data_IF_891647637500
#
_entry.id   IF_891647637500
#
_cell.length_a   1.000
_cell.length_b   1.000
_cell.length_c   1.000
_cell.angle_alpha   90.00
_cell.angle_beta   90.00
_cell.angle_gamma   90.00
#
_symmetry.space_group_name_H-M   'P 1'
#
loop_
_entity.id
_entity.type
_entity.pdbx_description
1 polymer ?
#
# COMPACT_ATOMS: atom_id res chain seq x y z
N UNK A 1 -11.44 6.94 -14.33
CA UNK A 1 -12.94 7.17 -14.25
C UNK A 1 -12.94 6.42 -13.03
N UNK A 2 -12.99 6.93 -12.09
CA UNK A 2 -13.82 6.97 -10.85
C UNK A 2 -15.59 7.40 -11.24
N UNK A 3 -15.91 6.54 -10.91
CA UNK A 3 -17.76 6.50 -11.05
C UNK A 3 -18.07 7.90 -10.83
N UNK A 4 -18.12 8.77 -12.27
CA UNK A 4 -18.90 9.54 -12.32
C UNK A 4 -20.57 9.22 -12.27
N UNK A 5 -20.99 9.19 -11.42
CA UNK A 5 -22.60 8.23 -10.80
C UNK A 5 -23.38 9.74 -10.81
N UNK A 6 -23.79 10.31 -12.49
CA UNK A 6 -24.76 10.94 -12.63
C UNK A 6 -26.25 10.96 -12.06
N UNK A 7 -26.64 11.71 -11.27
CA UNK A 7 -28.03 11.44 -10.87
C UNK A 7 -29.22 11.23 -11.46
N UNK A 8 -29.33 10.47 -11.44
CA UNK A 8 -30.87 9.64 -12.32
C UNK A 8 -31.93 10.96 -12.02
N UNK A 9 -32.32 11.20 -12.91
CA UNK A 9 -34.01 11.81 -13.26
C UNK A 9 -34.64 11.10 -13.14
N UNK A 10 -35.89 10.96 -12.31
CA UNK A 10 -36.80 10.60 -12.65
C UNK A 10 -37.55 10.69 -13.78
N UNK A 11 -37.56 9.74 -14.78
CA UNK A 11 -38.76 10.04 -15.91
C UNK A 11 -39.81 8.81 -15.56
N UNK A 12 -41.00 9.74 -15.68
CA UNK A 12 -42.04 8.97 -14.93
C UNK A 12 -42.83 7.87 -16.07
N UNK A 13 -43.14 7.31 -15.48
CA UNK A 13 -43.94 5.92 -16.10
C UNK A 13 -44.98 5.94 -17.04
N UNK A 14 -44.77 5.71 -18.58
CA UNK A 14 -45.60 5.97 -19.58
C UNK A 14 -46.23 4.70 -19.73
N UNK A 15 -47.41 4.33 -19.36
CA UNK A 15 -48.00 2.98 -19.48
C UNK A 15 -48.83 3.10 -21.21
N UNK A 16 -47.93 2.08 -21.83
CA UNK A 16 -48.36 1.07 -23.21
C UNK A 16 -49.38 0.42 -22.79
N UNK A 17 -50.39 0.59 -23.88
CA UNK A 17 -51.92 -0.51 -23.14
C UNK A 17 -51.69 -1.52 -24.34
N UNK A 18 -52.48 -2.53 -23.39
CA UNK A 18 -52.61 -3.69 -24.34
C UNK A 18 -53.60 -3.63 -25.57
N UNK A 19 -52.98 -3.94 -26.95
CA UNK A 19 -53.64 -4.31 -27.69
C UNK A 19 -53.90 -5.89 -28.33
N UNK A 20 -54.41 -6.54 -28.04
CA UNK A 20 -55.27 -8.02 -28.41
C UNK A 20 -55.68 -8.03 -30.03
N UNK A 21 -54.75 -8.24 -30.91
CA UNK A 21 -55.08 -8.91 -31.89
C UNK A 21 -55.54 -10.20 -32.08
N UNK A 22 -56.37 -10.51 -32.34
CA UNK A 22 -57.24 -12.15 -32.18
C UNK A 22 -57.69 -11.90 -33.65
N UNK A 23 -56.82 -12.44 -34.70
CA UNK A 23 -57.78 -12.59 -35.96
C UNK A 23 -56.48 -14.83 -36.01
N UNK A 24 -58.16 -15.18 -35.84
CA UNK A 24 -57.64 -17.35 -36.42
C UNK A 24 -58.11 -17.08 -37.94
N UNK A 25 -57.07 -17.93 -38.71
CA UNK A 25 -57.36 -18.40 -39.63
C UNK A 25 -56.81 -19.97 -39.39
N UNK A 26 -57.47 -21.17 -39.38
CA UNK A 26 -57.25 -22.05 -39.64
C UNK A 26 -56.30 -22.68 -40.73
N UNK A 27 -55.56 -23.36 -41.28
CA UNK A 27 -55.24 -24.47 -42.30
C UNK A 27 -53.50 -25.31 -42.40
N UNK A 28 -53.63 -26.36 -42.29
CA UNK A 28 -53.07 -27.16 -42.62
C UNK A 28 -51.13 -27.27 -42.78
N UNK A 29 -50.70 -28.25 -42.21
CA UNK A 29 -49.31 -29.06 -42.02
C UNK A 29 -48.40 -29.19 -42.65
N UNK A 30 -47.21 -28.92 -41.98
CA UNK A 30 -46.02 -29.18 -42.25
C UNK A 30 -45.22 -29.54 -41.35
N UNK A 31 -44.77 -30.68 -40.58
CA UNK A 31 -43.90 -31.14 -39.84
C UNK A 31 -42.43 -30.66 -40.50
N UNK A 32 -41.63 -30.33 -39.44
CA UNK A 32 -40.54 -29.96 -39.58
C UNK A 32 -39.55 -29.96 -38.38
N UNK A 33 -39.82 -31.32 -38.22
CA UNK A 33 -38.99 -31.51 -36.70
C UNK A 33 -37.28 -31.15 -37.47
N UNK A 34 -36.62 -30.14 -36.18
CA UNK A 34 -35.55 -29.79 -36.03
C UNK A 34 -35.33 -29.55 -34.56
N UNK A 35 -35.06 -30.29 -33.49
CA UNK A 35 -34.81 -29.43 -32.30
C UNK A 35 -34.24 -28.65 -32.43
N UNK A 36 -35.07 -27.08 -32.24
CA UNK A 36 -34.57 -25.92 -31.88
C UNK A 36 -33.61 -26.36 -30.36
N UNK A 37 -32.72 -26.66 -30.19
CA UNK A 37 -32.02 -26.47 -28.86
C UNK A 37 -32.56 -25.31 -28.32
N UNK A 38 -33.92 -25.43 -27.22
CA UNK A 38 -34.35 -24.63 -26.52
C UNK A 38 -32.85 -24.89 -25.23
N UNK A 39 -32.04 -23.54 -25.89
CA UNK A 39 -31.22 -23.02 -24.76
C UNK A 39 -32.61 -22.40 -24.15
N UNK A 40 -33.49 -22.73 -22.71
CA UNK A 40 -34.35 -22.33 -22.43
C UNK A 40 -33.69 -20.90 -21.31
N UNK A 41 -34.02 -19.64 -22.30
CA UNK A 41 -33.11 -18.45 -21.79
C UNK A 41 -33.35 -18.38 -20.33
N UNK A 42 -31.83 -18.70 -19.93
CA UNK A 42 -31.92 -18.88 -18.22
C UNK A 42 -32.25 -17.66 -18.08
N UNK A 43 -33.29 -17.00 -17.49
CA UNK A 43 -33.25 -16.03 -16.83
C UNK A 43 -32.90 -16.05 -15.69
N UNK A 44 -31.43 -15.60 -15.60
CA UNK A 44 -30.13 -15.63 -14.64
C UNK A 44 -31.17 -13.68 -14.00
N UNK A 45 -31.65 -14.03 -12.88
CA UNK A 45 -32.00 -13.69 -12.06
C UNK A 45 -31.14 -12.23 -11.95
N UNK A 46 -31.52 -10.87 -12.95
CA UNK A 46 -30.74 -9.58 -13.32
C UNK A 46 -29.45 -9.16 -11.80
N UNK A 47 -30.11 -9.21 -11.13
CA UNK A 47 -29.61 -8.80 -9.88
C UNK A 47 -28.13 -9.97 -9.35
N UNK A 48 -28.50 -11.34 -9.67
CA UNK A 48 -27.56 -11.87 -9.71
C UNK A 48 -26.49 -11.60 -10.91
N UNK A 49 -26.56 -11.30 -11.57
CA UNK A 49 -25.51 -10.55 -12.93
C UNK A 49 -24.79 -9.61 -12.38
N UNK A 50 -25.36 -8.77 -11.75
CA UNK A 50 -25.51 -7.47 -11.30
C UNK A 50 -24.12 -7.74 -9.96
N UNK A 51 -24.20 -8.02 -9.21
CA UNK A 51 -23.36 -8.77 -8.14
C UNK A 51 -22.00 -9.67 -8.19
N UNK A 52 -22.32 -10.88 -9.65
CA UNK A 52 -21.72 -11.32 -9.96
C UNK A 52 -20.54 -10.45 -10.72
N UNK A 53 -21.18 -9.42 -11.62
CA UNK A 53 -19.83 -8.67 -12.05
C UNK A 53 -19.20 -7.79 -11.53
N UNK A 54 -19.94 -7.31 -10.48
CA UNK A 54 -19.22 -6.14 -9.77
C UNK A 54 -17.79 -7.29 -8.85
N UNK A 55 -17.96 -8.04 -8.51
CA UNK A 55 -17.70 -9.46 -7.65
C UNK A 55 -16.61 -9.18 -8.35
N UNK A 56 -16.49 -9.67 -9.79
CA UNK A 56 -15.53 -10.01 -10.99
C UNK A 56 -14.75 -8.74 -11.25
N UNK A 57 -15.45 -7.71 -11.38
CA UNK A 57 -14.30 -6.50 -11.57
C UNK A 57 -13.54 -6.14 -10.45
N UNK A 58 -14.04 -6.15 -9.47
CA UNK A 58 -13.22 -6.13 -8.60
C UNK A 58 -11.91 -6.57 -8.28
N UNK A 59 -11.92 -8.24 -8.32
CA UNK A 59 -11.09 -9.02 -8.73
C UNK A 59 -10.17 -8.98 -9.28
N UNK A 60 -10.73 -8.53 -11.00
CA UNK A 60 -9.71 -7.45 -11.96
C UNK A 60 -9.36 -6.57 -11.81
N UNK A 61 -9.70 -6.03 -10.99
CA UNK A 61 -9.38 -4.27 -10.32
C UNK A 61 -7.87 -4.73 -9.82
N UNK A 62 -7.94 -5.34 -8.71
CA UNK A 62 -7.13 -5.89 -7.45
C UNK A 62 -5.86 -5.73 -8.65
N UNK A 63 -5.87 -7.15 -9.44
CA UNK A 63 -4.54 -7.52 -10.22
C UNK A 63 -3.88 -6.39 -11.37
N UNK A 64 -5.05 -5.62 -11.85
CA UNK A 64 -5.08 -4.39 -13.06
C UNK A 64 -4.30 -3.05 -12.22
N UNK A 65 -4.57 -3.50 -11.17
CA UNK A 65 -4.03 -2.00 -10.15
C UNK A 65 -2.59 -2.23 -10.02
N UNK A 66 -2.11 -3.46 -10.26
CA UNK A 66 -0.66 -3.77 -9.67
C UNK A 66 0.30 -3.95 -10.64
N UNK A 67 -0.08 -3.67 -13.01
CA UNK A 67 0.08 -3.64 -14.07
C UNK A 67 0.59 -2.53 -13.97
N UNK A 68 1.79 -2.38 -14.62
CA UNK A 68 2.25 -1.06 -15.38
C UNK A 68 1.38 0.24 -15.81
N UNK A 69 0.01 -0.32 -16.66
CA UNK A 69 -0.80 0.27 -16.72
C UNK A 69 -1.51 1.14 -15.70
N UNK A 70 -2.11 0.06 -15.04
CA UNK A 70 -3.07 0.42 -13.71
C UNK A 70 -2.16 1.09 -13.06
N UNK A 71 -1.15 0.77 -12.52
CA UNK A 71 -0.34 1.72 -11.09
C UNK A 71 0.15 3.30 -11.25
N UNK A 72 0.22 3.55 -13.41
CA UNK A 72 0.15 4.96 -13.56
C UNK A 72 -1.24 5.45 -13.71
N UNK A 73 -2.39 4.67 -13.70
CA UNK A 73 -3.58 5.34 -13.39
C UNK A 73 -4.22 5.56 -12.34
N UNK A 74 -3.46 4.88 -11.37
CA UNK A 74 -3.48 5.06 -9.69
C UNK A 74 -2.69 6.31 -9.52
N UNK A 75 -1.54 6.16 -9.61
CA UNK A 75 -0.54 7.44 -9.55
C UNK A 75 -1.43 8.95 -10.27
N UNK A 76 -2.05 8.95 -11.35
CA UNK A 76 -2.59 10.17 -11.60
C UNK A 76 -3.69 10.75 -10.62
N UNK A 77 -4.46 9.58 -9.73
CA UNK A 77 -5.33 9.49 -9.25
C UNK A 77 -5.13 9.82 -7.50
N UNK A 78 -3.75 9.27 -7.30
CA UNK A 78 -2.72 9.91 -6.14
C UNK A 78 -2.64 11.06 -5.97
N UNK A 79 -2.21 11.74 -7.17
CA UNK A 79 -1.47 13.05 -7.70
C UNK A 79 -2.94 14.23 -7.21
N UNK A 80 -3.75 13.66 -7.61
CA UNK A 80 -4.85 14.48 -7.61
C UNK A 80 -6.20 14.62 -6.29
N UNK A 81 -5.28 13.77 -5.12
CA UNK A 81 -5.91 13.37 -4.03
C UNK A 81 -7.05 12.55 -4.18
N UNK A 82 -7.47 11.68 -4.96
CA UNK A 82 -8.53 10.94 -5.32
C UNK A 82 -9.07 10.32 -3.73
N UNK A 83 -8.16 9.47 -3.61
CA UNK A 83 -8.26 8.40 -2.36
C UNK A 83 -8.52 9.59 -1.04
N UNK A 84 -8.47 10.49 -0.94
CA UNK A 84 -7.78 11.45 0.40
C UNK A 84 -7.16 11.72 1.32
N UNK A 85 -6.88 12.12 2.29
CA UNK A 85 -6.01 11.72 3.22
C UNK A 85 -6.18 11.73 4.15
N UNK A 86 -4.87 11.54 5.50
CA UNK A 86 -4.56 11.20 6.59
C UNK A 86 -5.49 11.78 7.71
N UNK A 87 -6.33 11.02 8.72
CA UNK A 87 -7.29 12.03 9.80
C UNK A 87 -6.02 12.42 10.50
N UNK A 88 -4.92 11.93 11.14
CA UNK A 88 -4.31 12.28 12.02
C UNK A 88 -3.47 13.71 11.75
N UNK A 89 -3.83 14.50 12.46
CA UNK A 89 -3.13 15.80 12.58
C UNK A 89 -1.52 15.91 12.15
N UNK A 90 -1.14 14.88 12.62
CA UNK A 90 0.79 15.57 12.71
C UNK A 90 1.09 14.74 10.99
N UNK A 91 0.12 14.22 10.72
CA UNK A 91 0.45 14.14 9.02
C UNK A 91 0.20 15.26 8.12
N UNK A 92 -0.34 15.95 8.85
CA UNK A 92 -0.78 17.41 7.88
C UNK A 92 -1.55 17.04 6.24
N UNK A 93 -2.83 16.67 6.24
CA UNK A 93 -3.18 15.51 5.05
C UNK A 93 -2.26 15.28 4.33
N UNK A 94 -1.77 14.12 5.03
CA UNK A 94 -0.80 13.47 3.95
C UNK A 94 -1.86 12.38 2.81
N UNK A 95 -1.45 12.73 1.85
CA UNK A 95 -2.44 12.09 0.64
C UNK A 95 -2.50 10.29 1.11
N UNK A 96 -3.31 9.60 1.06
CA UNK A 96 -3.61 8.23 1.71
C UNK A 96 -3.55 7.23 -0.04
N UNK A 97 -3.26 5.84 0.43
CA UNK A 97 -3.90 5.08 -0.74
C UNK A 97 -4.57 4.03 -0.73
N UNK A 98 -5.67 3.65 -1.18
CA UNK A 98 -6.67 2.40 -0.61
C UNK A 98 -6.26 1.20 -0.71
N UNK A 99 -6.30 0.27 0.75
CA UNK A 99 -5.98 -0.81 0.50
C UNK A 99 -6.68 -2.24 1.32
N UNK A 100 -6.57 -3.11 0.98
CA UNK A 100 -7.67 -4.24 1.42
C UNK A 100 -6.63 -5.11 2.81
N UNK A 101 -7.09 -5.15 3.81
CA UNK A 101 -6.92 -6.06 5.02
C UNK A 101 -6.71 -7.52 4.90
N UNK A 102 -7.32 -8.00 3.68
CA UNK A 102 -7.04 -9.53 3.61
C UNK A 102 -7.61 -9.25 1.65
N UNK A 103 -6.98 -10.46 1.04
CA UNK A 103 -7.31 -10.43 -0.36
C UNK A 103 -8.00 -11.50 -0.13
N UNK A 104 -9.44 -12.05 0.52
CA UNK A 104 -9.95 -12.62 0.46
C UNK A 104 -11.67 -11.79 0.62
N UNK A 105 -12.46 -12.12 -0.25
CA UNK A 105 -13.90 -11.10 -0.94
C UNK A 105 -14.60 -11.26 0.47
N UNK A 106 -15.28 -10.46 1.56
CA UNK A 106 -16.54 -10.62 2.09
C UNK A 106 -15.93 -10.52 3.43
N UNK A 107 -14.69 -10.56 3.74
CA UNK A 107 -13.91 -10.49 4.73
C UNK A 107 -13.77 -8.70 5.99
N UNK A 108 -13.56 -7.85 4.83
CA UNK A 108 -13.04 -6.57 5.34
C UNK A 108 -13.54 -5.23 4.33
N UNK A 109 -13.65 -4.34 4.30
CA UNK A 109 -14.03 -3.08 3.67
C UNK A 109 -12.62 -2.58 3.23
N UNK A 110 -12.77 -1.80 2.29
CA UNK A 110 -11.33 -1.22 1.92
C UNK A 110 -11.04 -0.50 2.72
N UNK A 111 -10.01 -0.24 3.15
CA UNK A 111 -9.30 0.73 4.14
C UNK A 111 -8.13 1.83 3.34
N UNK A 112 -7.85 3.19 4.06
CA UNK A 112 -6.56 3.82 3.32
C UNK A 112 -5.89 3.73 4.33
N UNK A 113 -4.49 3.35 3.70
CA UNK A 113 -3.20 3.67 4.26
C UNK A 113 -2.84 5.19 3.92
N UNK A 114 -2.42 5.32 5.16
CA UNK A 114 -1.15 6.20 5.09
C UNK A 114 0.08 6.43 5.14
N UNK A 115 0.93 6.66 3.80
CA UNK A 115 2.51 6.33 3.78
C UNK A 115 3.26 7.30 4.56
N UNK A 116 3.14 8.36 5.19
CA UNK A 116 3.15 9.71 6.24
C UNK A 116 3.47 8.63 7.55
N UNK A 117 2.18 8.12 8.12
CA UNK A 117 2.42 7.54 9.36
C UNK A 117 2.41 5.94 9.73
N UNK A 118 2.26 5.48 8.50
CA UNK A 118 2.31 3.98 8.34
C UNK A 118 1.51 3.55 9.19
N UNK A 119 -0.06 4.00 8.57
CA UNK A 119 -0.95 3.26 9.74
C UNK A 119 -2.36 2.99 8.51
N UNK A 120 -3.19 2.57 9.14
CA UNK A 120 -4.57 1.97 8.35
C UNK A 120 -5.54 3.11 9.14
N UNK A 121 -6.30 3.76 8.02
CA UNK A 121 -7.44 4.00 8.42
C UNK A 121 -8.93 3.43 7.79
N UNK A 122 -9.97 3.80 8.34
CA UNK A 122 -11.53 3.71 7.73
C UNK A 122 -11.77 4.99 7.05
N UNK A 123 -12.23 4.49 5.70
CA UNK A 123 -12.68 5.75 4.99
C UNK A 123 -13.80 6.87 5.71
N UNK A 124 -13.81 8.22 5.68
CA UNK A 124 -14.36 9.05 6.37
C UNK A 124 -15.69 8.99 5.96
N UNK A 125 -15.93 8.84 4.66
CA UNK A 125 -17.16 8.43 4.11
C UNK A 125 -18.16 7.44 4.25
N UNK A 126 -19.35 7.20 4.58
CA UNK A 126 -19.78 5.63 4.64
C UNK A 126 -20.40 5.05 3.26
N UNK A 127 -20.42 5.86 2.33
CA UNK A 127 -20.14 5.41 0.55
C UNK A 127 -19.25 3.83 0.04
N UNK A 128 -18.31 4.08 1.16
CA UNK A 128 -17.05 3.09 0.91
C UNK A 128 -17.20 2.00 1.57
N UNK A 129 -18.08 2.11 2.58
CA UNK A 129 -17.96 0.75 3.78
C UNK A 129 -18.82 -0.38 3.34
N UNK A 130 -19.50 -0.11 1.95
CA UNK A 130 -19.71 -1.31 0.93
C UNK A 130 -18.81 -2.04 0.31
N UNK A 131 -17.68 -1.17 0.31
CA UNK A 131 -16.87 -1.73 -1.11
C UNK A 131 -15.27 -2.56 -0.35
N UNK A 132 -15.69 -3.87 -1.12
CA UNK A 132 -14.76 -4.74 -0.32
C UNK A 132 -13.08 -4.59 -0.99
N UNK A 133 -12.60 -4.71 0.58
CA UNK A 133 -11.39 -4.32 0.24
C UNK A 133 -10.42 -5.31 -0.58
N UNK A 134 -10.50 -6.50 -0.66
CA UNK A 134 -10.22 -7.57 -1.66
C UNK A 134 -9.98 -7.05 -2.91
N UNK A 135 -10.33 -6.25 -3.35
CA UNK A 135 -10.36 -5.21 -5.37
C UNK A 135 -9.60 -4.64 -5.01
N UNK A 136 -8.74 -4.45 -3.88
CA UNK A 136 -7.57 -3.46 -3.63
C UNK A 136 -6.34 -4.57 -3.20
N UNK A 137 -6.64 -5.25 -2.56
CA UNK A 137 -5.89 -6.61 -2.11
C UNK A 137 -4.17 -5.96 -1.08
N UNK A 138 -3.85 -6.57 -0.69
CA UNK A 138 -2.84 -6.10 0.67
C UNK A 138 -1.58 -5.55 -0.01
N UNK A 139 -1.24 -5.70 -1.26
CA UNK A 139 0.40 -5.34 -2.15
C UNK A 139 -0.07 -4.01 -3.02
N UNK A 140 -1.21 -3.40 -2.83
CA UNK A 140 -0.89 -2.29 -4.34
C UNK A 140 -0.39 -1.14 -3.77
N UNK A 141 -0.38 -0.80 -2.36
CA UNK A 141 0.27 0.70 -1.59
C UNK A 141 1.62 0.45 -1.22
N UNK A 142 2.09 -0.98 -0.65
CA UNK A 142 3.56 -0.84 -0.64
C UNK A 142 4.00 -0.96 -2.40
N UNK A 143 3.95 -2.01 -3.84
CA UNK A 143 4.41 -1.87 -5.20
C UNK A 143 4.16 -0.47 -5.30
N UNK A 144 3.29 0.67 -4.93
CA UNK A 144 3.07 1.68 -5.73
C UNK A 144 4.05 2.71 -4.74
N UNK A 145 4.47 2.68 -3.88
CA UNK A 145 5.88 3.30 -3.25
C UNK A 145 6.96 2.84 -4.01
N UNK A 146 7.01 1.86 -4.07
CA UNK A 146 8.42 1.09 -4.40
C UNK A 146 8.58 1.72 -6.31
N UNK A 147 7.36 1.82 -6.87
CA UNK A 147 7.39 2.10 -8.11
C UNK A 147 7.84 3.47 -7.96
N UNK A 148 7.18 4.10 -7.49
CA UNK A 148 7.40 5.75 -7.28
C UNK A 148 7.95 6.56 -6.35
N UNK A 149 9.29 6.59 -5.98
CA UNK A 149 9.80 6.37 -5.30
C UNK A 149 9.61 8.12 -5.09
N UNK A 150 10.01 8.73 -6.43
CA UNK A 150 9.79 10.35 -6.47
C UNK A 150 9.00 10.91 -5.36
N UNK A 151 7.71 10.36 -5.33
CA UNK A 151 6.94 11.62 -4.70
C UNK A 151 7.37 11.84 -3.42
N UNK A 152 7.41 13.24 -3.43
CA UNK A 152 7.60 13.49 -1.66
C UNK A 152 6.81 13.19 -0.66
N UNK A 153 7.09 12.65 0.17
CA UNK A 153 5.65 12.42 1.10
C UNK A 153 6.18 13.02 2.48
N UNK A 154 6.31 14.62 2.13
CA UNK A 154 7.21 15.72 3.22
C UNK A 154 6.12 16.41 2.96
N UNK A 155 5.62 16.67 1.72
CA UNK A 155 5.53 18.07 1.32
C UNK A 155 3.66 17.35 1.40
N UNK A 156 2.81 19.12 1.93
CA UNK A 156 1.64 18.74 1.73
C UNK A 156 0.81 20.11 1.91
N UNK A 157 -0.14 20.34 1.10
CA UNK A 157 -1.03 21.13 0.86
C UNK A 157 -0.90 21.34 -0.66
N UNK A 158 -0.80 23.34 -0.60
CA UNK A 158 -0.34 23.59 -2.22
C UNK A 158 1.05 22.89 -2.90
N UNK A 159 1.98 22.92 -1.79
CA UNK A 159 3.02 22.32 -2.42
C UNK A 159 3.09 21.21 -3.40
N UNK A 160 2.00 20.27 -3.24
CA UNK A 160 2.14 18.96 -3.76
C UNK A 160 1.15 19.73 -5.05
N UNK A 161 0.49 20.29 -5.32
CA UNK A 161 0.06 20.56 -6.18
C UNK A 161 0.89 21.02 -7.63
N UNK A 162 1.90 21.82 -6.99
CA UNK A 162 3.02 22.15 -7.69
C UNK A 162 4.14 20.93 -8.11
N UNK A 163 3.64 19.58 -7.91
CA UNK A 163 4.68 18.71 -8.38
C UNK A 163 5.52 18.65 -7.21
N UNK A 164 5.19 18.07 -6.20
CA UNK A 164 5.87 17.71 -5.06
C UNK A 164 6.49 15.90 -5.44
N UNK A 165 8.04 16.48 -6.20
CA UNK A 165 9.04 15.40 -6.40
C UNK A 165 10.02 15.78 -5.17
N UNK A 166 10.69 14.87 -4.93
CA UNK A 166 12.11 14.90 -4.20
C UNK A 166 13.09 15.58 -4.81
N UNK A 167 13.84 16.74 -4.10
CA UNK A 167 15.22 17.04 -4.38
C UNK A 167 15.91 16.41 -4.57
N UNK A 168 16.79 17.03 -5.59
CA UNK A 168 18.60 16.27 -5.31
C UNK A 168 19.19 15.78 -4.71
N UNK A 169 19.32 16.89 -3.82
CA UNK A 169 19.97 16.82 -2.20
C UNK A 169 19.86 15.70 -1.44
N UNK A 170 17.99 15.29 -1.50
CA UNK A 170 17.07 14.31 -0.80
C UNK A 170 16.98 13.11 -1.28
N UNK A 171 18.11 12.75 -2.43
CA UNK A 171 18.12 11.76 -3.15
C UNK A 171 18.75 10.00 -2.51
N UNK A 172 19.22 10.25 -1.56
CA UNK A 172 19.88 8.86 -0.57
C UNK A 172 18.87 8.50 -0.53
N UNK A 173 18.75 7.29 -1.03
CA UNK A 173 18.05 5.96 -0.53
C UNK A 173 18.42 4.93 0.53
N UNK A 174 17.38 4.50 1.11
CA UNK A 174 17.45 3.34 2.28
C UNK A 174 16.16 2.33 1.78
N UNK A 175 16.38 1.47 1.38
CA UNK A 175 15.67 0.19 1.86
C UNK A 175 14.52 0.29 0.30
N UNK A 176 15.34 1.13 -0.85
CA UNK A 176 14.71 1.13 -1.87
C UNK A 176 13.67 2.45 -1.99
N UNK A 177 13.63 2.96 -0.66
CA UNK A 177 12.80 4.34 -0.49
C UNK A 177 13.75 6.06 -0.55
N UNK A 178 13.76 6.92 -0.92
CA UNK A 178 14.10 7.84 -0.68
C UNK A 178 14.12 8.27 0.52
N UNK A 179 15.12 8.63 1.76
CA UNK A 179 15.53 8.91 3.42
C UNK A 179 14.42 9.86 3.54
N UNK A 180 14.30 10.66 2.76
CA UNK A 180 13.14 11.78 3.26
C UNK A 180 12.01 10.99 3.64
N UNK A 181 11.57 10.20 2.46
CA UNK A 181 9.78 9.57 2.45
C UNK A 181 9.83 8.29 3.36
N UNK A 182 10.93 7.97 4.12
CA UNK A 182 10.61 6.86 5.10
C UNK A 182 9.59 7.42 6.56
N UNK A 183 8.48 7.48 6.88
CA UNK A 183 7.82 7.83 7.59
C UNK A 183 7.91 9.11 8.17
N UNK A 184 7.68 10.64 7.45
CA UNK A 184 8.04 11.38 7.95
C UNK A 184 7.15 11.98 9.03
N UNK A 185 6.02 11.60 9.57
CA UNK A 185 5.08 11.98 10.36
C UNK A 185 5.05 10.98 11.48
N UNK A 186 6.58 10.18 11.47
CA UNK A 186 6.52 9.77 13.09
C UNK A 186 7.89 10.48 13.74
N UNK A 187 8.28 10.15 14.82
CA UNK A 187 9.09 10.22 15.46
C UNK A 187 8.87 11.43 16.63
N UNK A 188 9.78 11.75 17.51
CA UNK A 188 9.82 12.38 18.73
C UNK A 188 8.90 13.80 18.60
N UNK A 189 9.22 14.50 17.41
CA UNK A 189 8.38 15.89 17.08
C UNK A 189 6.81 15.48 16.58
N UNK A 190 6.86 14.46 16.53
CA UNK A 190 5.37 14.35 15.55
C UNK A 190 4.45 13.46 16.33
N UNK A 191 4.56 13.23 17.98
CA UNK A 191 4.16 12.39 18.84
C UNK A 191 3.25 13.44 19.62
N UNK A 192 1.84 13.11 19.53
CA UNK A 192 0.92 13.95 20.55
C UNK A 192 0.89 14.17 21.96
N UNK A 193 1.79 15.32 22.51
CA UNK A 193 1.74 15.52 24.22
C UNK A 193 0.14 15.66 24.68
N UNK A 194 -0.39 15.04 25.91
CA UNK A 194 -1.63 15.59 26.30
C UNK A 194 -1.34 16.66 27.40
N UNK A 195 -1.71 17.78 27.00
CA UNK A 195 -2.02 18.45 28.46
C UNK A 195 -3.14 18.99 28.93
N UNK A 196 -3.45 18.77 29.98
CA UNK A 196 -4.55 19.40 30.99
C UNK A 196 -4.21 20.38 31.90
N UNK A 197 -4.80 21.72 31.76
CA UNK A 197 -4.40 23.23 32.36
C UNK A 197 -2.97 23.62 32.03
N UNK A 198 -2.58 22.99 31.34
CA UNK A 198 -1.21 23.31 30.47
C UNK A 198 -0.09 22.38 30.88
N UNK A 199 -0.23 21.70 32.12
CA UNK A 199 0.67 20.73 32.67
C UNK A 199 0.20 19.20 31.46
N UNK A 200 1.46 18.89 31.45
CA UNK A 200 1.55 17.15 30.39
C UNK A 200 1.04 16.37 32.02
N UNK A 201 0.22 15.46 31.12
CA UNK A 201 -0.14 14.49 31.83
C UNK A 201 1.05 13.25 32.06
N UNK A 202 0.81 12.97 32.95
CA UNK A 202 2.08 11.74 33.39
C UNK A 202 2.02 10.33 32.85
N UNK A 203 2.60 10.05 31.89
CA UNK A 203 2.85 8.50 31.84
C UNK A 203 2.46 7.57 32.68
N UNK A 204 2.88 7.57 33.72
CA UNK A 204 1.86 6.57 34.60
C UNK A 204 0.52 6.88 34.98
N UNK A 205 0.02 7.81 34.98
CA UNK A 205 -1.52 8.01 35.02
C UNK A 205 -2.47 7.28 33.94
N UNK A 206 -3.71 7.17 34.63
CA UNK A 206 -4.21 6.00 34.13
C UNK A 206 -4.71 6.61 32.40
N UNK A 207 -4.89 7.84 32.18
CA UNK A 207 -5.12 8.33 31.08
C UNK A 207 -3.65 9.22 30.34
N UNK A 208 -2.72 8.58 30.95
CA UNK A 208 -1.37 9.25 30.16
C UNK A 208 -1.26 8.33 28.82
N UNK A 209 -0.30 9.35 28.36
CA UNK A 209 -0.13 8.38 26.68
C UNK A 209 0.48 7.05 26.79
N UNK A 210 -0.19 6.50 26.33
CA UNK A 210 0.17 5.22 25.56
C UNK A 210 0.51 4.62 24.66
N UNK A 211 1.34 3.23 24.19
CA UNK A 211 1.43 3.38 22.74
C UNK A 211 3.01 4.22 22.12
N UNK A 212 3.65 5.05 23.20
CA UNK A 212 3.79 6.11 22.03
C UNK A 212 4.88 5.44 20.77
N UNK A 213 5.48 4.08 21.37
CA UNK A 213 6.57 3.52 20.56
C UNK A 213 5.67 3.13 19.41
N UNK A 214 4.69 2.88 18.84
CA UNK A 214 4.21 3.05 18.04
C UNK A 214 4.40 4.15 16.82
N UNK A 215 4.67 5.08 17.37
CA UNK A 215 5.07 6.33 16.95
C UNK A 215 6.53 6.88 16.72
N UNK A 216 7.36 6.19 17.40
CA UNK A 216 8.77 6.15 17.14
C UNK A 216 9.19 6.17 15.89
N UNK A 217 10.21 6.79 16.42
CA UNK A 217 11.03 6.56 15.00
C UNK A 217 12.47 6.88 15.15
N UNK A 218 13.72 6.26 14.53
CA UNK A 218 15.35 6.86 14.97
C UNK A 218 15.37 8.08 15.15
N UNK A 219 16.29 8.65 15.69
CA UNK A 219 16.90 9.48 15.00
C UNK A 219 18.08 9.58 14.30
N UNK A 220 18.72 8.34 14.08
CA UNK A 220 19.53 8.32 12.79
C UNK A 220 18.78 6.99 11.93
N UNK A 221 18.17 7.40 10.91
CA UNK A 221 17.99 6.64 9.84
C UNK A 221 19.18 5.64 9.25
N UNK A 222 20.12 5.52 9.33
CA UNK A 222 21.20 4.34 9.22
C UNK A 222 21.15 3.32 9.79
N UNK A 223 20.21 3.42 11.19
CA UNK A 223 20.16 2.09 11.79
C UNK A 223 18.90 1.23 11.08
N UNK A 224 18.16 2.07 10.17
CA UNK A 224 17.08 1.14 9.45
C UNK A 224 17.59 0.71 8.40
N UNK A 225 19.02 0.93 7.99
CA UNK A 225 19.15 0.44 6.68
C UNK A 225 19.22 -1.43 7.14
N UNK A 226 18.51 -2.01 6.03
CA UNK A 226 18.09 -3.35 6.14
C UNK A 226 19.78 -4.00 5.67
N UNK A 227 20.23 -3.69 4.87
CA UNK A 227 21.17 -3.72 3.70
C UNK A 227 22.29 -4.23 4.49
N UNK A 228 22.71 -2.99 5.18
CA UNK A 228 24.23 -3.13 5.54
C UNK A 228 23.58 -3.68 6.93
N UNK A 229 22.65 -3.89 7.64
CA UNK A 229 22.32 -4.88 8.48
C UNK A 229 22.63 -6.25 8.13
N UNK A 230 22.14 -6.71 7.53
CA UNK A 230 22.63 -8.26 7.05
C UNK A 230 23.99 -8.40 6.27
N UNK A 231 24.64 -7.46 5.93
CA UNK A 231 25.92 -7.18 5.46
C UNK A 231 26.71 -7.61 6.89
N UNK A 232 26.92 -6.57 8.09
CA UNK A 232 27.40 -6.85 8.97
C UNK A 232 27.22 -8.31 9.81
N UNK A 233 25.62 -8.92 9.61
CA UNK A 233 25.71 -10.11 10.26
C UNK A 233 26.19 -11.26 9.02
N UNK A 234 26.51 -11.24 8.16
CA UNK A 234 26.39 -12.05 7.21
C UNK A 234 27.77 -11.92 6.21
N UNK A 235 29.20 -11.27 7.07
CA UNK A 235 30.46 -11.36 5.56
C UNK A 235 31.13 -12.31 4.93
N UNK A 236 30.56 -13.07 5.18
CA UNK A 236 30.85 -14.34 4.45
C UNK A 236 30.01 -14.36 2.83
N UNK A 237 29.09 -14.14 2.76
CA UNK A 237 27.87 -13.96 1.87
C UNK A 237 28.01 -13.29 0.45
N UNK A 238 29.35 -12.67 0.19
CA UNK A 238 29.66 -12.01 -0.57
C UNK A 238 30.32 -12.54 -2.08
N UNK A 239 30.56 -14.07 -1.72
CA UNK A 239 31.58 -15.08 -2.62
C UNK A 239 31.12 -15.71 -3.73
N UNK A 240 29.75 -15.81 -3.68
CA UNK A 240 28.81 -16.74 -4.50
C UNK A 240 28.33 -15.87 -5.49
N UNK A 241 27.68 -14.88 -5.46
CA UNK A 241 26.06 -14.56 -6.44
C UNK A 241 27.09 -13.56 -7.61
N UNK A 242 28.13 -13.22 -7.51
CA UNK A 242 28.79 -12.08 -8.69
C UNK A 242 29.64 -12.61 -9.70
N UNK A 243 29.73 -14.07 -10.17
CA UNK A 243 30.59 -14.25 -10.86
C UNK A 243 30.19 -15.38 -12.25
N UNK A 244 28.60 -15.12 -12.72
CA UNK A 244 28.37 -15.46 -13.69
C UNK A 244 28.08 -14.46 -15.02
N UNK A 245 28.85 -14.51 -16.06
CA UNK A 245 28.82 -13.61 -16.92
C UNK A 245 28.14 -14.84 -17.99
N UNK A 246 27.46 -14.53 -18.82
CA UNK A 246 26.23 -15.33 -19.74
C UNK A 246 27.34 -16.20 -20.39
N UNK A 247 28.90 -16.58 -20.21
CA UNK A 247 29.70 -17.21 -20.88
C UNK A 247 30.32 -18.13 -19.71
N UNK A 248 30.04 -17.83 -18.57
CA UNK A 248 30.23 -19.06 -17.53
C UNK A 248 31.65 -18.99 -17.42
N UNK A 249 32.23 -17.22 -17.38
CA UNK A 249 33.84 -17.29 -17.12
C UNK A 249 33.75 -16.36 -15.66
N UNK A 250 34.94 -16.17 -14.58
CA UNK A 250 35.01 -15.54 -13.17
C UNK A 250 35.84 -13.98 -13.97
N UNK A 251 34.65 -13.57 -13.42
CA UNK A 251 36.02 -11.79 -13.81
C UNK A 251 36.28 -11.14 -12.58
N UNK A 252 37.42 -11.28 -12.54
CA UNK A 252 38.30 -10.42 -11.53
C UNK A 252 38.08 -9.10 -11.07
N UNK A 253 37.36 -8.27 -10.26
CA UNK A 253 37.55 -6.73 -10.27
C UNK A 253 38.61 -6.62 -9.03
N UNK A 254 38.96 -5.47 -9.64
CA UNK A 254 40.37 -5.18 -8.29
C UNK A 254 39.90 -4.40 -7.20
N UNK A 255 40.03 -4.58 -6.02
CA UNK A 255 39.62 -4.13 -4.99
C UNK A 255 39.66 -2.64 -5.33
N UNK A 256 38.92 -1.77 -5.10
CA UNK A 256 38.72 -0.42 -4.57
C UNK A 256 39.66 0.04 -3.78
N UNK A 257 40.98 0.18 -3.09
CA UNK A 257 41.85 0.62 -2.59
C UNK A 257 40.98 1.75 -1.13
N UNK A 258 40.70 0.94 0.31
CA UNK A 258 40.11 2.12 1.31
C UNK A 258 41.11 2.72 1.23
N UNK A 259 40.91 4.33 1.06
CA UNK A 259 41.61 5.37 1.51
C UNK A 259 41.78 5.63 2.95
N UNK A 260 42.44 5.39 3.58
CA UNK A 260 42.27 5.83 5.37
C UNK A 260 43.44 6.89 5.12
N UNK A 261 42.24 7.67 6.00
CA UNK A 261 42.68 8.78 6.63
C UNK A 261 43.21 8.78 8.19
N UNK A 262 44.75 9.14 8.41
CA UNK A 262 45.20 8.49 9.68
C UNK A 262 45.40 9.57 10.55
N UNK A 263 44.31 8.69 11.59
CA UNK A 263 44.45 8.96 13.09
C UNK A 263 45.69 8.62 13.83
N UNK A 264 46.25 9.60 14.28
CA UNK A 264 47.46 9.35 15.10
C UNK A 264 47.05 9.50 16.44
N UNK A 265 47.70 8.26 16.42
CA UNK A 265 48.70 8.20 17.71
C UNK A 265 47.66 8.05 19.38
N UNK A 266 48.26 7.33 19.87
CA UNK A 266 48.39 6.72 21.77
C UNK A 266 47.97 5.31 22.29
N UNK A 267 49.50 4.70 22.12
CA UNK A 267 49.39 3.22 22.26
C UNK A 267 49.09 2.62 23.90
N UNK A 268 48.84 1.49 23.75
CA UNK A 268 48.80 0.51 24.96
C UNK A 268 48.20 -0.71 25.03
N UNK A 269 49.28 -1.40 25.27
CA UNK A 269 49.09 -3.43 24.53
C UNK A 269 48.16 -3.75 25.91
N UNK A 270 48.24 -5.34 25.67
CA UNK A 270 47.56 -6.40 26.52
C UNK A 270 46.62 -6.94 26.29
N UNK A 271 46.72 -7.96 25.21
CA UNK A 271 46.32 -9.44 25.77
C UNK A 271 45.16 -9.64 26.18
N UNK A 272 44.38 -10.54 25.28
CA UNK A 272 43.12 -11.28 25.42
C UNK A 272 43.56 -12.68 26.60
N UNK A 273 42.01 -12.89 27.45
CA UNK A 273 42.23 -14.15 27.51
C UNK A 273 40.53 -14.91 27.41
N UNK A 274 41.08 -16.02 27.29
CA UNK A 274 39.99 -17.21 26.92
C UNK A 274 39.27 -17.35 27.86
N UNK A 275 37.36 -17.80 27.40
CA UNK A 275 37.06 -18.52 27.72
C UNK A 275 36.95 -19.65 28.70
N UNK A 276 37.01 -20.12 29.91
CA UNK A 276 36.43 -21.44 30.60
C UNK A 276 35.17 -21.24 31.23
N UNK A 277 34.24 -22.14 30.81
CA UNK A 277 33.41 -23.07 31.28
C UNK A 277 32.23 -22.50 32.64
N UNK A 278 30.76 -22.72 32.36
CA UNK A 278 29.95 -23.04 33.35
C UNK A 278 30.51 -23.93 34.79
N UNK A 279 29.47 -23.22 35.45
CA UNK A 279 29.11 -23.98 36.73
C UNK A 279 27.53 -24.01 36.86
N UNK A 280 26.72 -25.06 36.73
CA UNK A 280 24.89 -24.75 37.70
C UNK A 280 25.35 -24.83 39.05
N UNK A 281 24.51 -24.41 39.59
CA UNK A 281 24.29 -24.64 41.28
C UNK A 281 22.57 -23.64 41.41
N UNK A 282 21.52 -24.35 42.05
CA UNK A 282 20.55 -24.40 42.36
C UNK A 282 20.35 -23.43 43.73
N UNK A 283 19.44 -22.31 43.83
CA UNK A 283 18.41 -22.32 44.60
C UNK A 283 17.32 -21.52 44.38
#
# INVERSE_FOLDING_TARGET
>A
MILDVEPEEDEEDDEEEDEEEDESIEGIERMRHGERRNHSRINSDLSVVESSAEMLYGLIHQRFICSRAGIQQMSEKYELGHFGVCPRSHCDQARTLPVGLSDIPGEETVKLFCPSCLDVYVPPNSRFQTVDGAFFGRTFGALFLLTFPEYDLTKRGADVLAGARVSEDDKEMLNGMYRCNVAPSLGRSKIYEPRIYGFRVSEVARSGPRMQWLRDKPSDLSELDEARRYAEENPESDDDDESMNLNGRPVRRLRARRRNVPVAGGGGAGGSPMETNGAESEL
#
